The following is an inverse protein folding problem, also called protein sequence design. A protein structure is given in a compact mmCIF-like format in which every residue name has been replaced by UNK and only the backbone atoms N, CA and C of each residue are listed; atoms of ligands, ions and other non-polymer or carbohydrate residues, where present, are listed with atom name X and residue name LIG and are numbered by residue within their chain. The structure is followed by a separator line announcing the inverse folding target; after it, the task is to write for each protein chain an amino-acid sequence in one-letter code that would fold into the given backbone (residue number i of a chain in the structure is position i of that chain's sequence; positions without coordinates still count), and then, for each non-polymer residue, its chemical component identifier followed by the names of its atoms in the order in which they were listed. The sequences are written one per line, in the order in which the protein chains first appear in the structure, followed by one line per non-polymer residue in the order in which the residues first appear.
data_IF_439401196045
#
_entry.id   IF_439401196045
#
_cell.length_a   1.000
_cell.length_b   1.000
_cell.length_c   1.000
_cell.angle_alpha   90.00
_cell.angle_beta   90.00
_cell.angle_gamma   90.00
#
_symmetry.space_group_name_H-M   'P 1'
#
loop_
_entity.id
_entity.type
_entity.pdbx_description
1 polymer ?
#
# COMPACT_ATOMS: atom_id res chain seq x y z
N UNK A 1 -59.26 24.07 -33.97
CA UNK A 1 -58.31 25.34 -33.63
C UNK A 1 -56.95 24.81 -33.17
N UNK A 2 -55.98 25.18 -34.47
CA UNK A 2 -54.56 24.83 -34.32
C UNK A 2 -53.98 25.44 -32.70
N UNK A 3 -53.38 24.73 -32.03
CA UNK A 3 -52.17 25.22 -31.40
C UNK A 3 -51.00 25.26 -31.44
N UNK A 4 -50.51 26.91 -31.90
CA UNK A 4 -49.28 27.46 -32.25
C UNK A 4 -48.22 26.74 -31.30
N UNK A 5 -47.08 25.94 -31.28
CA UNK A 5 -46.12 25.42 -30.16
C UNK A 5 -44.85 27.19 -30.93
N UNK A 6 -44.95 27.71 -29.54
CA UNK A 6 -43.78 29.14 -29.63
C UNK A 6 -42.00 28.14 -29.08
N UNK A 7 -41.24 28.26 -30.11
CA UNK A 7 -39.82 27.93 -30.02
C UNK A 7 -39.77 29.29 -29.24
N UNK A 8 -39.25 29.47 -27.98
CA UNK A 8 -38.14 29.72 -27.69
C UNK A 8 -36.32 29.63 -28.20
N UNK A 9 -36.24 30.62 -29.12
CA UNK A 9 -34.26 30.53 -29.37
C UNK A 9 -33.95 31.15 -27.79
N UNK A 10 -33.41 30.18 -27.47
CA UNK A 10 -31.89 30.78 -26.40
C UNK A 10 -30.45 31.02 -27.44
N UNK A 11 -30.50 31.92 -27.46
CA UNK A 11 -28.92 32.46 -28.78
C UNK A 11 -27.84 31.81 -26.58
N UNK A 12 -27.41 30.82 -27.21
CA UNK A 12 -26.28 30.80 -26.64
C UNK A 12 -24.94 31.34 -26.71
N UNK A 13 -25.18 32.67 -26.27
CA UNK A 13 -23.97 33.21 -26.36
C UNK A 13 -22.31 32.50 -25.87
N UNK A 14 -21.70 31.67 -26.70
CA UNK A 14 -20.34 31.27 -27.19
C UNK A 14 -19.20 31.92 -26.15
N UNK A 15 -18.66 31.89 -25.57
CA UNK A 15 -17.82 32.54 -24.67
C UNK A 15 -16.39 32.28 -25.49
N UNK A 16 -15.65 33.07 -26.11
CA UNK A 16 -14.42 32.27 -27.03
C UNK A 16 -13.76 31.46 -26.13
N UNK A 17 -13.60 30.14 -26.89
CA UNK A 17 -12.54 29.18 -26.53
C UNK A 17 -11.33 29.93 -25.75
N UNK A 18 -10.63 30.15 -24.97
CA UNK A 18 -9.27 30.31 -24.52
C UNK A 18 -8.39 29.96 -25.77
N UNK A 19 -8.06 30.80 -26.53
CA UNK A 19 -7.01 30.60 -27.26
C UNK A 19 -5.88 29.92 -27.21
N UNK A 20 -5.43 28.52 -27.15
CA UNK A 20 -4.15 27.58 -26.45
C UNK A 20 -3.28 28.87 -27.48
N UNK A 21 -2.72 29.50 -26.78
CA UNK A 21 -0.94 29.86 -26.87
C UNK A 21 -0.68 28.77 -28.30
N UNK A 22 -0.21 28.91 -29.14
CA UNK A 22 0.54 28.32 -30.16
C UNK A 22 2.28 27.63 -29.39
N UNK A 23 2.48 26.74 -28.79
CA UNK A 23 3.49 26.29 -28.11
C UNK A 23 4.49 26.62 -29.27
N UNK A 24 5.27 27.71 -29.55
CA UNK A 24 6.39 27.97 -30.66
C UNK A 24 7.24 26.47 -30.97
N UNK A 25 6.93 24.89 -31.50
CA UNK A 25 8.58 24.23 -31.18
C UNK A 25 9.47 24.60 -31.75
N UNK A 26 10.64 23.82 -30.71
CA UNK A 26 11.92 23.99 -31.09
C UNK A 26 12.08 23.91 -32.45
N UNK A 27 13.45 24.33 -33.10
CA UNK A 27 13.56 23.60 -34.40
C UNK A 27 13.84 22.26 -34.44
N UNK A 28 14.75 21.91 -32.80
CA UNK A 28 14.97 20.66 -32.60
C UNK A 28 13.50 19.55 -32.81
N UNK A 29 12.73 20.15 -32.55
CA UNK A 29 11.43 19.23 -31.92
C UNK A 29 10.99 19.23 -33.07
N UNK A 30 10.95 19.91 -34.26
CA UNK A 30 10.57 20.30 -35.82
C UNK A 30 11.77 19.02 -36.45
N UNK A 31 12.81 18.94 -36.38
CA UNK A 31 14.20 18.08 -36.66
C UNK A 31 13.41 16.94 -36.48
N UNK A 32 13.46 16.64 -35.18
CA UNK A 32 13.33 15.03 -34.81
C UNK A 32 11.54 14.66 -36.08
N UNK A 33 11.04 15.17 -35.10
CA UNK A 33 9.88 15.17 -36.10
C UNK A 33 9.66 14.79 -37.68
N UNK A 34 10.10 15.54 -38.18
CA UNK A 34 10.65 15.45 -39.86
C UNK A 34 11.46 14.34 -40.27
N UNK A 35 12.72 13.87 -39.21
CA UNK A 35 13.24 12.75 -39.10
C UNK A 35 12.65 11.65 -39.14
N UNK A 36 11.59 11.60 -38.34
CA UNK A 36 10.65 9.99 -37.84
C UNK A 36 9.96 10.13 -39.48
N UNK A 37 8.94 11.05 -39.74
CA UNK A 37 8.16 11.35 -40.62
C UNK A 37 8.88 10.57 -41.95
N UNK A 38 10.16 11.65 -42.31
CA UNK A 38 10.88 10.76 -43.26
C UNK A 38 11.38 9.47 -43.20
N UNK A 39 11.71 8.73 -42.12
CA UNK A 39 12.39 7.63 -42.01
C UNK A 39 11.15 6.74 -42.27
N UNK A 40 10.17 6.46 -41.15
CA UNK A 40 9.10 5.70 -41.96
C UNK A 40 8.87 4.81 -40.79
N UNK A 41 8.80 3.42 -40.91
CA UNK A 41 8.55 2.45 -40.39
C UNK A 41 9.95 1.97 -40.00
N UNK A 42 11.27 1.92 -41.25
CA UNK A 42 12.58 1.54 -41.59
C UNK A 42 12.91 2.28 -39.97
N UNK A 43 12.98 3.57 -39.74
CA UNK A 43 13.23 4.41 -38.92
C UNK A 43 13.02 3.91 -37.31
N UNK A 44 11.48 3.34 -37.40
CA UNK A 44 11.07 2.84 -36.10
C UNK A 44 11.64 1.75 -35.42
N UNK A 45 11.75 0.71 -36.91
CA UNK A 45 12.67 -0.88 -36.59
C UNK A 45 13.98 -0.42 -36.10
N UNK A 46 15.05 0.36 -36.73
CA UNK A 46 15.97 0.61 -36.71
C UNK A 46 16.55 1.17 -35.08
N UNK A 47 15.28 2.25 -34.70
CA UNK A 47 15.34 2.85 -33.10
C UNK A 47 15.11 2.22 -32.30
N UNK A 48 14.14 1.59 -32.77
CA UNK A 48 13.11 1.13 -31.33
C UNK A 48 13.76 0.08 -30.15
N UNK A 49 15.12 -0.35 -30.90
CA UNK A 49 15.77 -1.32 -29.82
C UNK A 49 16.16 -0.35 -28.50
N UNK A 50 17.06 0.14 -29.43
CA UNK A 50 18.27 1.38 -28.89
C UNK A 50 17.61 2.23 -28.46
N UNK A 51 16.43 2.76 -28.36
CA UNK A 51 15.50 3.36 -27.46
C UNK A 51 14.89 3.15 -26.42
N UNK A 52 14.31 1.69 -26.51
CA UNK A 52 14.13 0.55 -25.19
C UNK A 52 14.91 0.57 -24.18
N UNK A 53 16.06 0.10 -24.90
CA UNK A 53 17.55 -0.14 -23.90
C UNK A 53 18.24 1.29 -23.38
N UNK A 54 18.48 2.22 -23.93
CA UNK A 54 18.82 3.59 -23.37
C UNK A 54 17.70 4.34 -22.64
N UNK A 55 16.27 4.15 -22.85
CA UNK A 55 15.80 4.98 -21.93
C UNK A 55 16.17 4.52 -20.55
N UNK A 56 16.39 3.57 -20.18
CA UNK A 56 17.09 3.92 -18.17
C UNK A 56 17.61 5.35 -18.40
N UNK A 57 18.44 6.03 -19.29
CA UNK A 57 19.10 7.08 -18.95
C UNK A 57 17.53 8.22 -18.56
N UNK A 58 16.43 8.04 -18.63
CA UNK A 58 15.12 8.81 -18.30
C UNK A 58 14.71 8.27 -16.70
N UNK A 59 15.85 7.61 -16.38
CA UNK A 59 15.32 7.69 -14.50
C UNK A 59 15.97 8.48 -14.30
N UNK A 60 16.89 8.78 -14.50
CA UNK A 60 17.55 9.80 -14.24
C UNK A 60 16.70 10.99 -13.76
N UNK A 61 16.18 11.45 -14.52
CA UNK A 61 15.09 12.82 -15.02
C UNK A 61 14.66 13.35 -14.13
N UNK A 62 14.47 14.30 -13.47
CA UNK A 62 13.25 14.98 -12.28
C UNK A 62 12.13 14.50 -12.30
N UNK A 63 11.27 13.89 -13.40
CA UNK A 63 10.04 13.19 -13.51
C UNK A 63 9.80 12.15 -12.91
N UNK A 64 11.10 11.01 -12.90
CA UNK A 64 11.56 9.85 -12.52
C UNK A 64 12.16 9.30 -11.77
N UNK A 65 13.29 10.66 -10.90
CA UNK A 65 13.75 10.41 -9.91
C UNK A 65 13.52 9.72 -8.70
N UNK A 66 11.71 10.12 -8.47
CA UNK A 66 10.86 9.53 -7.07
C UNK A 66 9.65 8.72 -7.46
N UNK A 67 9.85 8.37 -8.42
CA UNK A 67 9.22 7.07 -8.99
C UNK A 67 9.97 5.52 -9.09
N UNK A 68 8.71 5.18 -8.03
CA UNK A 68 9.22 3.63 -7.52
C UNK A 68 7.91 2.79 -7.77
N UNK A 69 7.98 1.37 -7.68
CA UNK A 69 6.79 0.42 -7.19
C UNK A 69 6.65 0.40 -6.19
N UNK A 70 5.42 -0.60 -5.42
CA UNK A 70 5.34 -1.06 -4.70
C UNK A 70 6.14 -1.78 -4.04
N UNK A 71 6.96 -1.61 -2.88
CA UNK A 71 8.31 -2.39 -2.68
C UNK A 71 7.90 -3.32 -1.61
N UNK A 72 7.25 -3.86 -1.15
CA UNK A 72 6.52 -5.00 -0.52
C UNK A 72 6.07 -5.96 -1.72
N UNK A 73 5.18 -5.11 -2.69
CA UNK A 73 4.73 -6.04 -3.52
C UNK A 73 5.80 -6.93 -4.74
N UNK A 74 6.76 -5.44 -4.52
CA UNK A 74 7.55 -6.38 -5.36
C UNK A 74 8.59 -7.24 -5.39
N UNK A 75 9.07 -7.32 -3.40
CA UNK A 75 9.84 -8.17 -3.06
C UNK A 75 8.78 -9.60 -3.26
N UNK A 76 7.25 -9.58 -2.74
CA UNK A 76 6.68 -10.97 -3.16
C UNK A 76 6.67 -11.71 -3.99
N UNK A 77 6.34 -10.84 -5.44
CA UNK A 77 6.17 -10.68 -6.58
C UNK A 77 7.68 -11.57 -7.03
N UNK A 78 8.86 -11.07 -6.83
CA UNK A 78 9.81 -11.25 -7.19
C UNK A 78 10.26 -12.55 -6.57
N UNK A 79 9.91 -12.66 -5.46
CA UNK A 79 10.33 -14.34 -4.79
C UNK A 79 9.80 -15.09 -4.96
N UNK A 80 8.22 -14.56 -5.48
CA UNK A 80 7.45 -16.07 -6.12
C UNK A 80 7.66 -16.61 -7.57
N UNK A 81 8.12 -15.85 -8.47
CA UNK A 81 8.76 -15.64 -9.86
C UNK A 81 10.42 -16.69 -9.30
N UNK A 82 11.20 -16.11 -8.66
CA UNK A 82 12.84 -16.94 -8.10
C UNK A 82 12.28 -18.20 -7.77
N UNK A 83 11.00 -18.42 -7.19
CA UNK A 83 10.90 -19.81 -6.63
C UNK A 83 10.75 -20.84 -7.75
N UNK A 84 9.95 -19.98 -9.30
CA UNK A 84 9.41 -20.46 -10.29
C UNK A 84 10.52 -20.83 -10.89
N UNK A 85 11.60 -20.09 -11.38
CA UNK A 85 12.75 -20.11 -12.01
C UNK A 85 14.07 -20.46 -11.69
N UNK A 86 14.05 -20.53 -10.55
CA UNK A 86 15.01 -20.89 -10.15
C UNK A 86 15.76 -22.34 -10.33
N UNK A 87 14.90 -23.43 -10.51
CA UNK A 87 15.64 -24.27 -11.24
C UNK A 87 16.33 -24.40 -12.77
N UNK A 88 15.43 -23.42 -13.53
CA UNK A 88 15.91 -22.54 -14.86
C UNK A 88 17.21 -21.78 -14.91
N UNK A 89 17.11 -21.06 -13.49
CA UNK A 89 18.64 -20.19 -13.95
C UNK A 89 19.35 -20.97 -13.32
N UNK A 90 19.51 -22.08 -12.24
CA UNK A 90 20.62 -22.83 -12.08
C UNK A 90 21.11 -23.72 -12.91
N UNK A 91 20.47 -24.13 -14.45
CA UNK A 91 20.58 -24.96 -15.72
C UNK A 91 20.93 -24.49 -16.12
N UNK A 92 20.69 -22.97 -16.48
CA UNK A 92 21.01 -22.36 -17.69
C UNK A 92 23.08 -21.31 -17.04
N UNK A 93 23.00 -21.00 -15.69
CA UNK A 93 24.71 -20.61 -15.24
C UNK A 93 24.97 -22.15 -15.68
N UNK A 94 25.10 -23.27 -14.95
CA UNK A 94 25.82 -23.90 -16.07
C UNK A 94 26.26 -23.82 -17.31
N UNK A 95 25.18 -23.83 -18.21
CA UNK A 95 25.80 -23.08 -19.60
C UNK A 95 26.11 -21.90 -19.98
N UNK A 96 26.45 -21.43 -19.17
CA UNK A 96 27.19 -19.54 -19.41
C UNK A 96 26.55 -18.51 -19.12
N UNK A 97 27.14 -17.82 -19.13
CA UNK A 97 26.56 -16.20 -18.87
C UNK A 97 25.34 -15.68 -19.43
N UNK A 98 25.52 -15.58 -20.88
CA UNK A 98 24.31 -15.63 -21.65
C UNK A 98 22.57 -15.95 -21.44
N UNK A 99 23.22 -17.95 -21.64
CA UNK A 99 21.56 -18.40 -21.17
C UNK A 99 21.20 -17.90 -19.67
N UNK A 100 22.14 -17.40 -18.45
CA UNK A 100 21.62 -16.67 -17.48
C UNK A 100 20.87 -15.78 -17.50
N UNK A 101 21.33 -14.56 -18.67
CA UNK A 101 20.82 -13.28 -19.17
C UNK A 101 19.20 -13.62 -19.69
N UNK A 102 19.24 -14.50 -20.84
CA UNK A 102 18.04 -14.77 -21.32
C UNK A 102 17.53 -15.26 -20.19
N UNK A 103 17.39 -16.66 -19.37
CA UNK A 103 16.32 -16.51 -18.25
C UNK A 103 15.96 -15.67 -17.50
N UNK A 104 17.11 -14.57 -16.72
CA UNK A 104 16.92 -13.88 -15.91
C UNK A 104 15.91 -12.75 -16.78
N UNK A 105 15.97 -12.47 -17.63
CA UNK A 105 15.46 -11.17 -18.31
C UNK A 105 13.80 -12.04 -18.88
N UNK A 106 13.77 -12.90 -19.06
CA UNK A 106 12.35 -13.65 -18.85
C UNK A 106 11.91 -13.59 -18.08
N UNK A 107 12.30 -14.21 -16.56
CA UNK A 107 12.16 -13.45 -15.31
C UNK A 107 11.19 -12.29 -15.30
N UNK A 108 12.33 -11.42 -15.11
CA UNK A 108 12.29 -9.65 -15.40
C UNK A 108 10.61 -9.51 -16.19
N UNK A 109 10.55 -9.85 -17.35
CA UNK A 109 9.47 -9.63 -17.82
C UNK A 109 8.67 -10.14 -17.18
N UNK A 110 8.58 -10.95 -16.97
CA UNK A 110 7.08 -11.45 -16.20
C UNK A 110 6.87 -10.86 -15.30
N UNK A 111 7.95 -10.95 -14.01
CA UNK A 111 7.67 -9.81 -12.93
C UNK A 111 7.31 -8.25 -13.10
N UNK A 112 7.88 -7.62 -13.75
CA UNK A 112 7.11 -6.33 -14.57
C UNK A 112 6.19 -6.18 -14.78
N UNK A 113 5.54 -7.30 -15.82
CA UNK A 113 3.90 -7.25 -16.26
C UNK A 113 3.16 -7.37 -15.36
N UNK A 114 3.66 -8.20 -14.13
CA UNK A 114 2.79 -8.51 -12.95
C UNK A 114 2.81 -6.70 -12.27
N UNK A 115 3.69 -6.32 -11.91
CA UNK A 115 3.91 -5.17 -11.33
C UNK A 115 3.74 -4.26 -11.78
N UNK A 116 3.74 -4.00 -13.23
CA UNK A 116 2.66 -3.04 -14.01
C UNK A 116 1.38 -2.37 -14.12
N UNK A 117 0.49 -2.23 -12.99
CA UNK A 117 -1.00 -2.23 -12.67
C UNK A 117 -1.39 -0.76 -13.84
N UNK A 118 -2.52 -0.93 -14.12
CA UNK A 118 -3.26 0.21 -15.03
C UNK A 118 -2.89 1.44 -13.79
N UNK A 119 -2.95 1.67 -12.92
CA UNK A 119 -2.37 3.38 -11.93
C UNK A 119 -1.10 3.40 -12.47
N UNK A 120 -0.49 2.45 -12.31
CA UNK A 120 1.36 2.32 -12.27
C UNK A 120 1.76 2.79 -14.17
N UNK A 121 1.07 2.26 -14.49
CA UNK A 121 1.32 2.44 -16.47
C UNK A 121 0.46 4.25 -17.10
N UNK A 122 -0.47 4.56 -16.12
CA UNK A 122 -0.78 5.82 -16.35
C UNK A 122 -0.19 6.92 -15.68
N UNK A 123 0.33 6.69 -14.67
CA UNK A 123 1.48 7.89 -14.06
C UNK A 123 3.03 7.44 -14.83
N UNK A 124 3.21 6.84 -15.64
CA UNK A 124 4.49 6.73 -16.55
C UNK A 124 4.02 7.67 -17.26
N UNK A 125 2.72 7.10 -18.24
CA UNK A 125 2.54 7.81 -19.20
C UNK A 125 1.98 9.44 -19.09
N UNK A 126 1.99 10.02 -17.66
CA UNK A 126 1.42 11.26 -17.63
C UNK A 126 3.26 11.88 -17.20
N UNK A 127 4.30 11.16 -16.67
CA UNK A 127 5.42 11.65 -16.31
C UNK A 127 6.49 11.82 -18.06
N UNK A 128 6.50 10.82 -18.65
CA UNK A 128 6.92 10.71 -20.32
C UNK A 128 6.30 11.92 -20.66
N UNK A 129 4.98 12.23 -20.77
CA UNK A 129 4.05 13.33 -21.72
C UNK A 129 4.69 14.76 -20.92
N UNK A 130 4.89 14.39 -19.72
CA UNK A 130 5.13 15.93 -18.94
C UNK A 130 7.15 16.07 -19.08
N UNK A 131 7.64 15.12 -19.30
CA UNK A 131 9.00 15.15 -19.78
C UNK A 131 9.16 15.70 -21.07
N UNK A 132 8.59 14.82 -21.39
CA UNK A 132 8.11 15.52 -23.62
C UNK A 132 7.60 17.18 -23.43
N UNK A 133 7.00 17.48 -23.03
CA UNK A 133 6.74 18.88 -22.80
C UNK A 133 7.70 20.03 -22.37
N UNK A 134 8.18 19.60 -21.50
CA UNK A 134 9.60 20.43 -20.69
C UNK A 134 11.17 20.03 -22.37
N UNK A 135 11.18 18.79 -22.44
CA UNK A 135 12.38 18.97 -23.82
C UNK A 135 11.94 19.39 -24.99
N UNK A 136 10.34 19.45 -25.66
CA UNK A 136 10.26 20.25 -26.97
C UNK A 136 10.58 21.80 -25.96
N UNK A 137 10.56 22.30 -25.79
CA UNK A 137 11.55 23.50 -25.30
C UNK A 137 12.96 23.72 -25.16
N UNK A 138 12.95 22.55 -24.68
CA UNK A 138 15.00 22.38 -24.85
C UNK A 138 15.91 22.11 -25.50
N UNK A 139 17.16 21.81 -25.42
CA UNK A 139 18.34 21.10 -26.49
C UNK A 139 18.42 20.02 -26.46
N UNK A 140 17.83 18.94 -25.65
CA UNK A 140 18.00 17.84 -25.21
C UNK A 140 17.65 16.63 -26.06
N UNK A 141 18.23 16.88 -27.76
CA UNK A 141 17.65 16.06 -28.91
C UNK A 141 17.24 14.73 -28.67
N UNK A 142 18.25 14.03 -28.06
CA UNK A 142 18.35 12.69 -27.61
C UNK A 142 17.18 12.27 -26.43
N UNK A 143 17.07 12.98 -25.71
CA UNK A 143 16.21 12.80 -24.99
C UNK A 143 14.55 12.71 -25.39
N UNK A 144 14.41 13.74 -25.93
CA UNK A 144 13.08 14.07 -26.65
C UNK A 144 12.72 13.11 -27.78
N UNK A 145 14.28 12.65 -28.38
CA UNK A 145 13.57 11.77 -29.70
C UNK A 145 13.46 10.52 -29.20
N UNK A 146 13.86 9.93 -27.90
CA UNK A 146 14.00 8.35 -26.86
C UNK A 146 12.24 8.87 -26.17
N UNK A 147 12.07 10.05 -25.99
CA UNK A 147 10.58 9.77 -25.47
C UNK A 147 9.84 9.98 -26.09
N UNK A 148 9.39 10.63 -27.36
CA UNK A 148 8.89 10.44 -28.55
C UNK A 148 8.50 9.53 -29.12
N UNK A 149 9.66 8.39 -29.11
CA UNK A 149 9.67 6.68 -29.19
C UNK A 149 8.88 6.03 -28.19
N UNK A 150 9.40 6.43 -27.06
CA UNK A 150 9.06 5.49 -25.86
C UNK A 150 7.37 5.50 -25.75
N UNK A 151 6.80 7.04 -25.17
CA UNK A 151 5.43 6.92 -25.07
C UNK A 151 4.66 5.74 -26.29
N UNK A 152 4.73 5.80 -27.64
CA UNK A 152 3.95 4.95 -28.31
C UNK A 152 3.99 3.93 -28.26
N UNK A 153 5.40 3.38 -27.94
CA UNK A 153 6.00 1.62 -27.61
C UNK A 153 5.42 1.46 -26.45
N UNK A 154 5.25 1.77 -25.58
CA UNK A 154 4.67 1.75 -24.35
C UNK A 154 3.15 1.50 -24.22
N UNK A 155 2.51 2.16 -25.06
CA UNK A 155 1.39 1.96 -25.43
C UNK A 155 0.59 0.79 -26.13
N UNK A 156 1.73 0.36 -26.90
CA UNK A 156 1.68 -0.84 -27.51
C UNK A 156 1.17 -2.01 -26.72
N UNK A 157 0.62 -3.00 -27.12
CA UNK A 157 -0.13 -4.45 -26.34
C UNK A 157 0.89 -5.59 -26.34
N UNK A 158 1.98 -5.69 -27.67
CA UNK A 158 2.22 -6.33 -28.21
C UNK A 158 3.81 -6.07 -27.51
N UNK A 159 4.68 -4.97 -26.87
CA UNK A 159 5.17 -5.02 -26.22
C UNK A 159 5.43 -4.79 -24.95
N UNK A 160 6.68 -5.47 -24.10
CA UNK A 160 6.51 -6.26 -22.93
C UNK A 160 6.93 -5.10 -22.18
N UNK A 161 6.33 -4.29 -21.17
CA UNK A 161 7.00 -3.56 -20.21
C UNK A 161 8.75 -3.56 -19.62
N UNK A 162 8.66 -5.17 -19.04
CA UNK A 162 10.00 -5.59 -18.84
C UNK A 162 11.37 -5.27 -19.65
N UNK A 163 11.18 -4.79 -21.12
CA UNK A 163 12.40 -5.13 -21.95
C UNK A 163 12.59 -3.35 -22.34
N UNK A 164 11.64 -2.18 -21.54
CA UNK A 164 11.77 -1.12 -21.13
C UNK A 164 13.27 -0.80 -20.08
N UNK A 165 14.12 -0.31 -20.61
CA UNK A 165 15.28 0.19 -19.83
C UNK A 165 14.66 1.15 -18.64
N UNK A 166 13.87 2.44 -19.15
CA UNK A 166 13.31 3.43 -18.22
C UNK A 166 12.16 2.25 -16.70
N UNK A 167 11.74 0.99 -17.53
CA UNK A 167 11.09 0.68 -16.35
C UNK A 167 12.01 -0.41 -15.61
N UNK A 168 12.68 -0.99 -16.04
CA UNK A 168 13.99 -1.68 -15.63
C UNK A 168 14.48 -1.09 -14.34
N UNK A 169 14.85 0.38 -14.81
CA UNK A 169 15.62 0.86 -13.93
C UNK A 169 14.71 1.51 -12.56
N UNK A 170 13.38 1.78 -12.79
CA UNK A 170 12.15 1.97 -11.60
C UNK A 170 12.43 0.59 -10.86
N UNK A 171 12.02 -0.68 -11.80
CA UNK A 171 12.34 -2.03 -10.68
C UNK A 171 13.19 -1.91 -9.88
N UNK A 172 14.42 -2.16 -10.62
CA UNK A 172 16.12 -2.04 -10.18
C UNK A 172 16.38 -1.19 -8.42
N UNK A 173 15.58 -0.17 -8.67
CA UNK A 173 15.56 0.95 -7.98
C UNK A 173 14.92 0.71 -6.34
N UNK A 174 13.80 0.39 -6.66
CA UNK A 174 12.57 -0.31 -5.60
C UNK A 174 13.06 -1.46 -5.60
N UNK A 175 13.63 -2.38 -6.13
CA UNK A 175 14.11 -3.29 -5.42
C UNK A 175 15.46 -3.37 -4.73
N UNK A 176 15.97 -2.63 -4.92
CA UNK A 176 17.41 -1.86 -4.18
C UNK A 176 16.90 -1.04 -2.66
N UNK A 177 16.12 -0.58 -2.55
CA UNK A 177 15.52 0.30 -1.62
C UNK A 177 15.13 -1.08 -0.63
N UNK A 178 14.02 -1.76 -1.26
CA UNK A 178 13.25 -2.88 -0.45
C UNK A 178 14.37 -3.64 -0.03
N UNK A 179 15.22 -4.13 -0.68
CA UNK A 179 16.97 -4.91 0.12
C UNK A 179 17.63 -4.26 1.12
N UNK A 180 17.32 -2.66 0.72
CA UNK A 180 18.30 -1.95 1.71
C UNK A 180 17.83 -1.52 3.11
N UNK A 181 16.35 -1.93 2.95
CA UNK A 181 15.27 -1.87 3.82
C UNK A 181 15.52 -3.06 5.15
N UNK A 182 15.54 -3.81 3.81
CA UNK A 182 15.49 -5.40 5.20
C UNK A 182 16.97 -5.68 4.97
N UNK A 183 18.04 -5.39 4.66
CA UNK A 183 19.12 -5.56 5.12
C UNK A 183 19.81 -4.79 6.31
N UNK A 184 18.80 -3.50 6.52
CA UNK A 184 18.80 -2.45 7.67
C UNK A 184 17.89 -2.98 8.75
N UNK A 185 17.06 -3.58 8.41
CA UNK A 185 16.04 -4.48 9.40
C UNK A 185 16.50 -5.91 9.61
N UNK A 186 17.29 -6.09 9.00
CA UNK A 186 18.12 -7.63 9.55
C UNK A 186 18.99 -7.23 10.59
N UNK A 187 20.21 -6.04 10.21
CA UNK A 187 20.93 -5.32 11.33
C UNK A 187 20.73 -5.05 12.59
N UNK A 188 19.44 -4.71 12.56
CA UNK A 188 18.63 -4.59 14.04
C UNK A 188 18.52 -5.46 14.46
N UNK A 189 17.80 -6.44 13.85
CA UNK A 189 17.73 -8.00 14.31
C UNK A 189 18.68 -8.87 14.72
N UNK A 190 19.72 -8.33 14.02
CA UNK A 190 20.89 -9.48 14.40
C UNK A 190 21.72 -8.35 15.52
N UNK A 191 21.71 -7.24 15.71
CA UNK A 191 22.32 -6.52 16.88
C UNK A 191 21.59 -6.62 18.08
N UNK A 192 19.89 -6.78 18.20
CA UNK A 192 19.17 -7.32 19.35
C UNK A 192 19.27 -8.52 19.63
N UNK A 193 20.06 -9.36 18.59
CA UNK A 193 20.53 -10.53 19.09
C UNK A 193 21.55 -11.43 19.90
N UNK A 194 22.25 -10.29 18.99
CA UNK A 194 23.86 -10.34 19.39
C UNK A 194 23.54 -9.98 20.97
N UNK A 195 23.34 -8.48 21.52
CA UNK A 195 23.05 -7.96 22.72
C UNK A 195 22.90 -8.84 23.59
N UNK A 196 21.71 -10.06 23.01
CA UNK A 196 20.58 -10.44 24.17
C UNK A 196 21.79 -12.27 24.29
N UNK A 197 22.38 -12.52 23.56
CA UNK A 197 23.29 -13.55 23.34
C UNK A 197 24.22 -13.38 24.33
N UNK A 198 24.71 -11.85 24.43
CA UNK A 198 25.78 -11.62 25.08
C UNK A 198 25.25 -11.43 26.99
N UNK A 199 24.28 -11.27 27.26
CA UNK A 199 23.17 -11.30 28.46
C UNK A 199 23.12 -12.54 28.63
N UNK A 200 23.39 -14.16 27.89
CA UNK A 200 23.46 -15.77 28.65
C UNK A 200 21.78 -16.13 28.34
N UNK A 201 20.83 -15.61 27.22
CA UNK A 201 20.12 -16.06 26.39
C UNK A 201 20.38 -16.65 25.57
N UNK A 202 20.47 -18.11 25.27
CA UNK A 202 20.99 -19.20 24.82
C UNK A 202 19.54 -19.41 23.34
N UNK A 203 18.56 -18.91 23.61
CA UNK A 203 17.50 -19.54 22.81
C UNK A 203 16.35 -17.87 22.38
N UNK A 204 17.31 -17.45 21.78
CA UNK A 204 16.39 -15.78 21.42
C UNK A 204 15.69 -16.21 20.52
N UNK A 205 14.65 -16.58 20.84
CA UNK A 205 12.99 -16.25 19.79
C UNK A 205 12.63 -14.73 19.99
N UNK A 206 12.22 -14.30 19.12
CA UNK A 206 11.63 -12.37 19.18
C UNK A 206 10.50 -12.79 19.96
N UNK A 207 9.55 -14.09 20.08
CA UNK A 207 8.78 -13.92 21.55
C UNK A 207 8.93 -14.05 22.45
N UNK A 208 10.20 -14.84 23.17
CA UNK A 208 10.70 -14.59 24.37
C UNK A 208 11.06 -13.54 24.40
N UNK A 209 11.92 -12.19 23.85
CA UNK A 209 12.40 -11.12 23.69
C UNK A 209 10.91 -10.56 24.32
N UNK A 210 9.80 -10.16 23.51
CA UNK A 210 8.51 -9.61 24.00
C UNK A 210 7.66 -10.00 25.12
N UNK A 211 8.25 -10.78 26.00
CA UNK A 211 8.00 -11.13 26.95
C UNK A 211 8.75 -10.97 28.06
N UNK A 212 9.59 -9.67 27.88
CA UNK A 212 10.36 -9.18 29.08
C UNK A 212 10.70 -7.64 28.29
N UNK A 213 9.68 -6.53 28.78
CA UNK A 213 9.79 -5.71 28.17
C UNK A 213 10.79 -4.74 28.45
N UNK A 214 11.28 -4.73 30.34
CA UNK A 214 12.61 -4.73 30.87
C UNK A 214 13.85 -4.56 30.14
N UNK A 215 13.79 -6.03 29.56
CA UNK A 215 15.38 -6.15 28.86
C UNK A 215 15.06 -5.41 27.13
N UNK A 216 14.23 -5.02 26.78
CA UNK A 216 13.76 -4.61 25.45
C UNK A 216 14.14 -3.10 25.36
N UNK A 217 13.92 -2.71 26.42
CA UNK A 217 14.22 -1.09 27.08
C UNK A 217 15.71 -1.26 27.12
N UNK A 218 16.74 -1.88 27.39
CA UNK A 218 18.07 -1.65 28.24
C UNK A 218 18.54 -2.20 26.73
N UNK A 219 18.26 -3.33 25.95
CA UNK A 219 18.95 -3.31 24.77
C UNK A 219 18.36 -2.58 23.93
N UNK A 220 17.64 -2.12 23.49
CA UNK A 220 16.66 -0.66 23.01
C UNK A 220 17.80 0.28 23.20
N UNK A 221 17.93 1.12 24.32
CA UNK A 221 18.52 2.01 25.17
C UNK A 221 20.48 1.99 24.48
N UNK A 222 20.82 0.78 24.30
CA UNK A 222 22.20 0.26 24.21
C UNK A 222 22.08 0.49 22.05
N UNK A 223 21.19 -0.08 21.62
CA UNK A 223 21.04 0.34 20.14
C UNK A 223 21.14 1.32 19.55
N UNK A 224 19.75 2.08 20.06
CA UNK A 224 19.18 2.98 19.84
C UNK A 224 19.79 4.91 20.58
N UNK A 225 20.77 4.34 21.15
CA UNK A 225 21.80 5.37 21.83
C UNK A 225 23.11 5.36 20.61
N UNK A 226 23.04 4.26 20.25
CA UNK A 226 24.51 3.75 19.09
C UNK A 226 23.64 4.44 17.61
N UNK A 227 22.21 3.75 17.62
CA UNK A 227 21.78 4.77 16.11
C UNK A 227 20.54 4.91 16.05
N UNK A 228 20.23 6.45 16.39
CA UNK A 228 19.41 7.34 16.65
C UNK A 228 18.09 6.97 15.51
N UNK A 229 18.74 7.27 14.45
CA UNK A 229 18.04 6.89 12.81
C UNK A 229 17.35 5.32 13.16
N UNK A 230 17.99 4.35 13.72
CA UNK A 230 17.28 2.74 13.76
C UNK A 230 15.85 2.95 14.96
N UNK A 231 16.24 4.09 16.02
CA UNK A 231 15.16 4.34 16.65
C UNK A 231 13.74 4.91 16.24
N UNK A 232 13.85 5.86 15.41
CA UNK A 232 12.50 6.60 14.53
C UNK A 232 11.69 5.76 13.45
N UNK A 233 13.35 4.28 13.09
CA UNK A 233 12.41 3.99 12.09
C UNK A 233 11.62 2.34 12.56
N UNK A 234 11.88 1.90 13.64
CA UNK A 234 11.67 0.83 14.45
C UNK A 234 10.52 1.31 15.42
N UNK A 235 10.02 2.84 15.74
CA UNK A 235 8.81 3.15 16.32
C UNK A 235 8.41 3.08 14.94
N UNK A 236 8.49 3.91 13.99
CA UNK A 236 7.75 3.95 12.75
C UNK A 236 6.88 2.63 12.37
N UNK A 237 7.20 1.34 12.20
CA UNK A 237 7.22 0.02 11.69
C UNK A 237 6.50 -0.84 13.05
N UNK A 238 6.46 -0.06 13.98
CA UNK A 238 5.82 -0.63 15.20
C UNK A 238 4.18 0.41 15.33
N UNK A 239 4.66 1.54 14.81
CA UNK A 239 3.31 2.10 14.75
C UNK A 239 1.94 1.77 13.27
N UNK A 240 3.01 1.95 12.42
CA UNK A 240 2.48 0.96 10.69
C UNK A 240 1.92 -0.33 11.21
N UNK A 241 2.22 -1.19 11.95
CA UNK A 241 2.03 -2.60 11.94
C UNK A 241 0.68 -2.54 13.24
N UNK A 242 0.91 -1.36 14.36
CA UNK A 242 -0.51 -1.22 15.21
C UNK A 242 -1.32 -1.12 14.40
N UNK A 243 -1.02 0.37 13.48
CA UNK A 243 -2.50 0.82 12.61
C UNK A 243 -2.78 0.14 11.77
N UNK A 244 -2.29 -0.97 10.92
CA UNK A 244 -2.71 -1.82 9.97
C UNK A 244 -3.47 -2.84 10.70
N UNK A 245 -3.44 -3.32 12.28
CA UNK A 245 -4.16 -4.29 13.25
C UNK A 245 -5.50 -3.20 13.41
N UNK A 246 -5.18 -1.95 13.85
CA UNK A 246 -6.53 -1.46 14.62
C UNK A 246 -7.76 -1.02 13.24
N UNK A 247 -6.80 -0.90 11.85
CA UNK A 247 -7.85 -1.03 11.01
C UNK A 247 -8.36 -2.21 10.30
N UNK A 248 -7.92 -3.56 10.42
CA UNK A 248 -8.05 -4.81 10.65
C UNK A 248 -8.94 -5.15 11.45
N UNK A 249 -8.86 -4.53 12.80
CA UNK A 249 -9.74 -5.03 13.69
C UNK A 249 -11.17 -3.96 13.62
N UNK A 250 -11.30 -2.93 13.12
CA UNK A 250 -12.10 -2.24 12.67
C UNK A 250 -13.12 -2.56 11.75
N UNK A 251 -12.39 -3.37 10.60
CA UNK A 251 -13.22 -3.71 9.62
C UNK A 251 -13.91 -5.34 9.70
N UNK A 252 -13.37 -5.96 11.06
CA UNK A 252 -13.96 -7.13 11.55
C UNK A 252 -13.31 -8.30 11.52
N UNK A 253 -12.37 -8.05 10.38
CA UNK A 253 -11.39 -9.40 9.49
C UNK A 253 -10.02 -9.91 10.69
N UNK A 254 -10.75 -9.61 12.40
CA UNK A 254 -9.71 -10.04 13.52
C UNK A 254 -10.79 -10.19 14.43
N UNK A 255 -10.59 -11.30 14.79
CA UNK A 255 -11.58 -11.86 16.04
C UNK A 255 -11.04 -11.91 17.35
N UNK A 256 -11.30 -11.14 18.09
CA UNK A 256 -11.05 -10.62 19.70
C UNK A 256 -12.08 -11.83 20.54
N UNK A 257 -13.52 -11.31 19.53
CA UNK A 257 -14.29 -11.53 21.07
C UNK A 257 -14.70 -11.19 22.41
N UNK A 258 -14.09 -10.14 22.74
CA UNK A 258 -14.05 -9.47 24.08
C UNK A 258 -15.18 -8.60 24.53
N UNK A 259 -16.72 -8.33 23.61
CA UNK A 259 -17.77 -7.56 24.35
C UNK A 259 -18.78 -9.14 24.30
N UNK A 260 -19.81 -8.78 24.91
CA UNK A 260 -21.06 -9.58 24.38
C UNK A 260 -21.82 -9.03 23.57
N UNK A 261 -22.57 -9.56 23.07
CA UNK A 261 -23.68 -9.27 22.20
C UNK A 261 -24.85 -8.36 22.81
N UNK A 262 -24.74 -8.55 23.93
CA UNK A 262 -25.68 -6.98 24.44
C UNK A 262 -25.22 -6.31 24.87
N UNK A 263 -23.97 -6.04 25.19
CA UNK A 263 -22.67 -4.90 25.23
C UNK A 263 -22.85 -4.54 23.82
N UNK A 264 -22.72 -5.06 22.60
CA UNK A 264 -22.53 -4.42 21.30
C UNK A 264 -24.10 -3.82 20.81
N UNK A 265 -24.99 -4.47 21.46
CA UNK A 265 -26.49 -4.03 20.88
C UNK A 265 -26.68 -2.36 21.86
N UNK A 266 -26.14 -2.10 22.72
CA UNK A 266 -26.30 -0.68 23.44
C UNK A 266 -26.27 0.55 23.06
N UNK A 267 -25.33 0.79 22.32
CA UNK A 267 -25.96 1.84 21.10
C UNK A 267 -26.52 2.22 20.07
N UNK A 268 -27.01 0.69 20.20
CA UNK A 268 -28.40 0.53 19.04
C UNK A 268 -29.66 0.80 19.52
N UNK A 269 -29.65 0.79 20.86
CA UNK A 269 -31.11 0.68 21.69
C UNK A 269 -31.43 2.05 22.54
N UNK A 270 -29.73 2.82 22.27
CA UNK A 270 -29.97 4.55 22.72
C UNK A 270 -30.48 5.08 21.08
N UNK A 271 -29.67 4.96 20.39
CA UNK A 271 -30.07 5.42 19.00
C UNK A 271 -31.53 5.27 18.78
N UNK A 272 -32.21 4.07 19.17
CA UNK A 272 -33.70 3.50 18.52
C UNK A 272 -34.51 4.56 19.55
N UNK A 273 -33.97 4.53 21.34
CA UNK A 273 -34.66 4.97 22.11
C UNK A 273 -34.69 6.82 21.74
N UNK A 274 -33.85 7.64 21.11
CA UNK A 274 -33.99 8.64 21.06
C UNK A 274 -34.74 9.26 19.71
N UNK A 275 -34.57 8.12 18.90
CA UNK A 275 -35.33 8.57 16.92
C UNK A 275 -36.92 7.76 17.14
N UNK A 276 -37.08 6.74 17.41
CA UNK A 276 -38.53 5.70 18.02
C UNK A 276 -38.87 5.12 16.48
N UNK A 277 -37.44 5.39 15.83
CA UNK A 277 -37.75 4.35 14.51
C UNK A 277 -36.62 3.29 14.51
N UNK A 278 -36.68 1.88 13.79
CA UNK A 278 -35.70 1.28 14.14
C UNK A 278 -35.03 1.54 12.45
N UNK A 279 -33.59 1.44 12.75
CA UNK A 279 -32.70 1.81 11.42
C UNK A 279 -32.86 0.94 10.12
N UNK A 280 -33.71 1.28 9.31
CA UNK A 280 -34.11 1.10 7.93
C UNK A 280 -33.67 1.74 6.40
N UNK A 281 -32.97 2.88 7.11
CA UNK A 281 -32.03 3.51 5.85
C UNK A 281 -31.02 2.62 5.51
N UNK A 282 -30.82 2.26 4.33
CA UNK A 282 -29.62 1.89 3.30
C UNK A 282 -28.08 2.56 3.81
N UNK A 283 -28.21 3.73 4.17
CA UNK A 283 -27.18 4.66 4.14
C UNK A 283 -27.69 5.23 5.44
N UNK A 284 -26.82 5.63 6.69
CA UNK A 284 -27.00 6.59 7.15
C UNK A 284 -26.67 8.13 6.84
N UNK A 285 -27.20 9.44 7.03
CA UNK A 285 -26.69 10.46 7.23
C UNK A 285 -25.41 10.80 7.92
N UNK A 286 -24.59 11.82 7.32
CA UNK A 286 -23.67 11.84 7.94
C UNK A 286 -23.95 12.66 9.78
N UNK A 287 -24.55 13.20 9.43
CA UNK A 287 -25.21 13.40 10.87
C UNK A 287 -25.95 12.16 12.04
N UNK A 288 -25.85 11.21 11.42
CA UNK A 288 -27.00 9.75 11.89
C UNK A 288 -25.07 9.14 12.35
N UNK A 289 -24.44 9.18 11.15
CA UNK A 289 -23.18 8.85 11.77
C UNK A 289 -22.34 9.10 12.86
N UNK A 290 -22.66 10.37 12.78
CA UNK A 290 -21.89 11.23 14.46
C UNK A 290 -22.23 10.68 15.23
N UNK A 291 -24.02 10.82 15.40
CA UNK A 291 -24.70 10.09 16.80
C UNK A 291 -24.32 8.71 16.68
N UNK A 292 -24.63 7.42 15.83
CA UNK A 292 -24.27 6.16 16.14
C UNK A 292 -22.40 6.43 16.69
N UNK A 293 -21.39 6.74 16.72
CA UNK A 293 -20.03 7.14 17.04
C UNK A 293 -20.17 7.64 18.50
N UNK A 294 -20.61 9.08 18.63
CA UNK A 294 -21.33 9.11 20.19
C UNK A 294 -21.61 8.11 21.41
N UNK A 295 -22.91 7.75 20.52
CA UNK A 295 -23.59 6.45 21.25
C UNK A 295 -22.42 5.17 21.36
N UNK A 296 -21.52 4.87 20.66
CA UNK A 296 -20.81 3.49 20.36
C UNK A 296 -19.64 4.45 22.12
N UNK A 297 -19.19 5.63 21.83
CA UNK A 297 -18.40 6.14 22.49
C UNK A 297 -19.01 6.08 24.32
N UNK A 298 -20.20 6.35 24.56
CA UNK A 298 -20.71 6.19 25.59
C UNK A 298 -21.01 5.05 26.12
N UNK A 299 -21.66 4.37 25.37
CA UNK A 299 -21.68 2.78 25.43
C UNK A 299 -20.40 1.92 26.32
N UNK A 300 -19.26 2.44 25.38
CA UNK A 300 -18.19 1.89 25.71
C UNK A 300 -17.60 2.23 27.08
N UNK A 301 -17.88 3.77 27.40
CA UNK A 301 -17.42 4.74 28.61
C UNK A 301 -18.21 3.56 29.95
N UNK A 302 -19.49 3.37 29.80
CA UNK A 302 -21.04 2.69 30.48
C UNK A 302 -20.45 1.79 31.02
N UNK A 303 -19.79 0.42 30.01
CA UNK A 303 -19.53 -0.67 29.62
C UNK A 303 -18.24 -0.76 31.10
N UNK A 304 -17.15 0.01 30.33
CA UNK A 304 -16.29 -0.39 31.12
C UNK A 304 -15.69 0.38 32.16
N UNK A 305 -16.26 -0.03 33.35
CA UNK A 305 -16.75 -0.12 35.00
C UNK A 305 -15.11 -0.41 35.32
N UNK A 306 -14.52 -0.20 36.09
CA UNK A 306 -13.10 -0.87 36.85
C UNK A 306 -12.90 -2.18 36.67
N UNK A 307 -14.17 -3.18 37.08
CA UNK A 307 -13.68 -4.16 37.20
C UNK A 307 -14.02 -4.73 36.04
N UNK A 308 -14.83 -4.36 35.06
CA UNK A 308 -15.27 -4.84 33.52
C UNK A 308 -13.98 -4.72 32.83
N UNK A 309 -13.30 -3.49 32.87
CA UNK A 309 -11.56 -2.82 32.32
C UNK A 309 -10.97 -4.03 32.62
N UNK A 310 -10.47 -4.58 33.87
CA UNK A 310 -9.49 -5.11 34.64
C UNK A 310 -9.64 -6.87 33.98
N UNK A 311 -11.36 -7.26 33.65
CA UNK A 311 -11.24 -8.36 33.40
C UNK A 311 -11.26 -8.55 31.66
N UNK A 312 -11.37 -7.07 30.84
CA UNK A 312 -11.17 -6.71 29.81
C UNK A 312 -9.71 -7.12 29.21
N UNK A 313 -8.67 -6.56 30.18
CA UNK A 313 -7.06 -6.82 30.03
C UNK A 313 -6.55 -7.97 30.21
N UNK A 314 -7.11 -8.88 31.42
CA UNK A 314 -7.20 -10.34 31.44
C UNK A 314 -7.49 -11.32 30.19
N UNK A 315 -7.90 -10.99 29.89
CA UNK A 315 -8.85 -11.54 28.10
C UNK A 315 -8.00 -10.84 26.92
N UNK A 316 -7.53 -10.22 26.84
CA UNK A 316 -6.43 -9.34 26.33
C UNK A 316 -5.10 -9.99 26.08
N UNK A 317 -4.73 -9.90 27.77
CA UNK A 317 -3.33 -10.71 27.89
C UNK A 317 -3.20 -12.02 27.40
N UNK A 318 -4.48 -12.93 27.68
CA UNK A 318 -4.53 -14.32 27.44
C UNK A 318 -4.42 -14.37 26.55
N UNK A 319 -5.01 -13.50 25.51
CA UNK A 319 -4.96 -13.90 23.59
C UNK A 319 -4.12 -13.58 23.50
N UNK A 320 -3.54 -12.32 23.86
CA UNK A 320 -1.75 -12.00 23.14
C UNK A 320 -0.84 -13.38 23.24
N UNK A 321 -0.80 -13.35 24.13
CA UNK A 321 -0.06 -15.18 25.28
C UNK A 321 -0.47 -16.09 24.30
N UNK A 322 -0.96 -16.37 23.53
CA UNK A 322 -1.96 -17.42 22.88
C UNK A 322 -1.38 -17.38 21.57
N UNK A 323 -1.30 -16.07 21.33
CA UNK A 323 -1.46 -15.62 19.40
C UNK A 323 0.15 -15.79 19.66
N UNK A 324 0.94 -15.12 20.31
CA UNK A 324 2.46 -15.18 20.51
C UNK A 324 3.22 -16.30 20.34
N UNK A 325 2.59 -17.19 20.67
CA UNK A 325 2.75 -18.72 21.25
C UNK A 325 2.33 -19.57 20.00
N UNK A 326 1.25 -19.36 19.12
CA UNK A 326 1.07 -19.96 17.91
C UNK A 326 1.61 -19.49 16.66
N UNK A 327 2.16 -18.11 16.91
CA UNK A 327 2.78 -17.15 15.80
C UNK A 327 1.74 -16.38 15.67
N UNK A 328 0.71 -16.20 15.35
CA UNK A 328 -0.55 -15.35 15.08
C UNK A 328 0.26 -14.07 14.18
N UNK A 329 0.09 -13.94 13.04
CA UNK A 329 0.85 -12.73 12.34
C UNK A 329 0.08 -10.78 13.05
N UNK A 330 -0.61 -11.02 14.03
CA UNK A 330 -1.04 -10.10 14.73
C UNK A 330 -0.84 -10.18 16.37
N UNK A 331 -0.23 -11.09 16.53
CA UNK A 331 0.99 -11.48 18.47
C UNK A 331 0.84 -10.28 18.84
N UNK A 332 1.61 -9.85 18.11
CA UNK A 332 2.77 -8.42 18.59
C UNK A 332 2.13 -7.05 18.40
N UNK A 333 1.19 -6.96 17.58
CA UNK A 333 0.44 -5.83 17.85
C UNK A 333 -0.84 -5.68 18.89
N UNK A 334 -0.64 -6.98 19.29
CA UNK A 334 -2.16 -6.89 20.52
C UNK A 334 -1.29 -6.85 22.12
N UNK A 335 -0.09 -7.78 21.72
CA UNK A 335 1.11 -7.31 23.16
C UNK A 335 1.63 -5.81 23.56
N UNK A 336 1.75 -5.03 22.21
CA UNK A 336 2.02 -3.90 22.20
C UNK A 336 0.64 -2.66 22.58
N UNK A 337 -0.58 -3.23 22.18
CA UNK A 337 -1.82 -2.31 22.64
C UNK A 337 -1.95 -2.90 24.13
N UNK A 338 -2.01 -4.12 24.49
CA UNK A 338 -1.77 -4.19 25.45
C UNK A 338 -1.05 -3.38 26.67
N UNK A 339 0.03 -2.75 26.29
CA UNK A 339 1.13 -2.06 27.25
C UNK A 339 0.98 -0.69 26.97
N UNK A 340 -0.29 -0.08 26.01
CA UNK A 340 -1.03 1.23 26.59
C UNK A 340 -2.39 1.09 27.45
N UNK A 341 -2.63 -0.46 28.14
CA UNK A 341 -3.83 -0.29 28.69
C UNK A 341 -3.62 -0.79 30.16
N UNK A 342 -2.48 0.58 30.63
CA UNK A 342 -1.85 0.45 32.06
C UNK A 342 -3.05 1.22 32.59
N UNK A 343 -3.06 0.99 34.24
CA UNK A 343 -4.26 1.57 35.07
C UNK A 343 -5.21 1.07 35.77
N UNK A 344 -6.04 1.39 36.35
CA UNK A 344 -7.39 0.54 36.73
C UNK A 344 -8.22 1.18 36.63
N UNK A 345 -8.68 2.28 35.69
CA UNK A 345 -9.74 3.02 35.08
C UNK A 345 -9.70 2.78 33.27
N UNK A 346 -11.13 3.10 32.78
CA UNK A 346 -11.02 3.55 31.06
C UNK A 346 -10.30 4.42 31.17
N UNK A 347 -9.82 4.97 30.20
CA UNK A 347 -9.43 6.13 29.15
C UNK A 347 -9.98 5.70 27.80
N UNK A 348 -10.18 6.68 26.96
CA UNK A 348 -10.58 6.64 25.64
C UNK A 348 -9.50 5.71 25.07
N UNK A 349 -9.39 5.02 24.13
CA UNK A 349 -8.24 4.00 23.42
C UNK A 349 -8.94 3.63 22.25
N UNK A 350 -8.03 4.02 21.37
CA UNK A 350 -8.03 3.99 19.98
C UNK A 350 -8.78 2.38 19.60
N UNK A 351 -7.86 1.19 20.27
CA UNK A 351 -7.95 0.10 20.49
C UNK A 351 -9.32 -0.75 20.58
N UNK A 352 -9.69 -0.25 21.41
CA UNK A 352 -11.09 -0.40 22.53
C UNK A 352 -12.35 -0.05 21.47
N UNK A 353 -12.31 1.04 20.78
CA UNK A 353 -13.01 1.62 20.22
C UNK A 353 -12.89 0.81 18.31
N UNK A 354 -11.85 0.35 18.25
CA UNK A 354 -11.73 -0.41 16.77
C UNK A 354 -12.58 -1.92 17.37
N UNK A 355 -11.65 -2.51 18.12
CA UNK A 355 -11.98 -3.96 18.63
C UNK A 355 -13.78 -3.89 18.69
N UNK A 356 -14.50 -2.59 19.29
CA UNK A 356 -15.67 -2.86 19.74
C UNK A 356 -16.48 -2.79 18.22
N UNK A 357 -16.05 -1.76 17.35
CA UNK A 357 -16.61 -1.67 15.61
C UNK A 357 -16.55 -2.49 15.28
N UNK A 358 -15.43 -3.17 15.01
CA UNK A 358 -15.61 -4.56 14.22
C UNK A 358 -16.44 -5.36 14.81
N UNK A 359 -16.48 -5.51 16.20
CA UNK A 359 -17.12 -7.26 16.44
C UNK A 359 -18.95 -6.36 16.14
N UNK A 360 -18.92 -5.57 16.26
CA UNK A 360 -20.87 -4.73 15.46
C UNK A 360 -20.95 -5.17 14.12
N UNK A 361 -19.73 -4.66 13.31
CA UNK A 361 -20.19 -5.57 11.93
C UNK A 361 -19.98 -6.74 11.55
N UNK A 362 -18.85 -7.30 12.51
CA UNK A 362 -19.36 -9.38 12.33
C UNK A 362 -20.70 -9.64 12.81
N UNK A 363 -21.39 -9.15 14.02
CA UNK A 363 -22.49 -9.18 13.64
C UNK A 363 -23.63 -8.92 13.07
N UNK A 364 -23.38 -8.22 12.49
CA UNK A 364 -24.01 -7.35 11.57
C UNK A 364 -24.25 -8.56 9.61
N UNK A 365 -22.80 -9.18 9.77
CA UNK A 365 -22.51 -9.89 8.29
C UNK A 365 -23.17 -11.04 8.78
N UNK A 366 -22.86 -11.65 10.25
CA UNK A 366 -23.82 -12.86 10.44
C UNK A 366 -25.28 -12.86 10.03
N UNK A 367 -25.92 -11.88 10.64
CA UNK A 367 -26.91 -11.87 10.48
C UNK A 367 -27.56 -11.82 8.89
N UNK A 368 -27.26 -11.22 8.58
CA UNK A 368 -27.12 -11.19 7.00
C UNK A 368 -26.88 -12.28 6.14
N UNK A 369 -25.93 -13.03 6.54
CA UNK A 369 -25.91 -14.19 5.96
C UNK A 369 -26.89 -15.15 6.40
N UNK A 370 -27.23 -15.53 7.46
CA UNK A 370 -28.39 -16.19 8.36
C UNK A 370 -29.75 -15.90 7.24
N UNK A 371 -29.99 -14.64 7.25
CA UNK A 371 -31.03 -14.41 6.63
C UNK A 371 -31.43 -14.85 5.22
N UNK A 372 -30.37 -14.80 4.51
CA UNK A 372 -29.92 -15.23 2.75
C UNK A 372 -30.12 -16.40 3.11
N UNK A 373 -29.61 -17.58 4.11
CA UNK A 373 -29.75 -19.08 4.15
C UNK A 373 -31.12 -19.35 4.56
N UNK A 374 -31.84 -18.81 5.12
CA UNK A 374 -33.53 -18.69 5.73
C UNK A 374 -34.29 -18.33 4.39
N UNK A 375 -34.07 -17.45 3.25
CA UNK A 375 -35.19 -17.34 2.28
C UNK A 375 -34.72 -18.23 0.73
N UNK A 376 -33.86 -19.27 0.96
CA UNK A 376 -33.28 -19.83 0.29
C UNK A 376 -33.74 -21.84 0.09
N UNK A 377 -34.21 -21.92 1.44
CA UNK A 377 -35.15 -22.63 1.93
C UNK A 377 -36.94 -22.37 1.88
#
# INVERSE_FOLDING_TARGET
MSRRRHQKSQTKTTAPAPQKQSREYSPAAQAIAQRMANGGADYLKQNLIRIMVDSAKLAKEAEFKDLYLDGEKAAQVTERWLKKYGKRLEAAEKKGPDDYHEVADEMRIEIVAELATPAFRKEVDQRLQTLMDRLMTGKDTKKLEMVMMLIPALRMKSIPWGLCGLILEIYNRTMQQAMQEYEEEQGVFDAVVEVLKAEGEEKIDIFTILKHPDKLEQVGKKIFEAQPGLRQRAEKQIWDMVEAFEDSLGHGDVELSLFSEEELMLPFQRVQAEFGEPFTQAQPSEEMRERIFDAVRQAITEIMTPERFRRFREEVEKTATNWLRTRQKWGAALQFELGYLEGDQYEENKFILAVFIGQIYRLGKEHKSATIKKRKR
#
